data_IF_452405020611
#
_entry.id   IF_452405020611
#
_cell.length_a   1.000
_cell.length_b   1.000
_cell.length_c   1.000
_cell.angle_alpha   90.00
_cell.angle_beta   90.00
_cell.angle_gamma   90.00
#
_symmetry.space_group_name_H-M   'P 1'
#
loop_
_entity.id
_entity.type
_entity.pdbx_description
1 polymer ?
#
# COMPACT_ATOMS: atom_id res chain seq x y z
N UNK A 1 -13.63 -7.28 -0.52
CA UNK A 1 -12.30 -6.46 0.31
C UNK A 1 -11.81 -5.35 -0.61
N UNK A 2 -10.95 -4.49 0.44
CA UNK A 2 -10.70 -2.96 0.14
C UNK A 2 -9.72 -3.31 -1.10
N UNK A 3 -9.68 -3.60 -2.03
CA UNK A 3 -8.60 -3.44 -3.25
C UNK A 3 -7.62 -2.03 -2.77
N UNK A 4 -7.81 -1.17 -2.57
CA UNK A 4 -7.11 0.36 -2.10
C UNK A 4 -6.31 -0.14 -0.65
N UNK A 5 -6.89 -0.81 0.09
CA UNK A 5 -6.27 -1.03 1.68
C UNK A 5 -4.89 -2.19 1.38
N UNK A 6 -5.40 -3.01 0.56
CA UNK A 6 -4.76 -4.49 0.14
C UNK A 6 -3.53 -4.08 -0.61
N UNK A 7 -3.61 -3.04 -1.31
CA UNK A 7 -2.30 -2.29 -2.05
C UNK A 7 -1.33 -2.12 -1.06
N UNK A 8 -2.27 -0.98 -0.21
CA UNK A 8 -1.49 -0.16 1.09
C UNK A 8 -0.67 -1.35 1.70
N UNK A 9 -1.13 -2.02 2.39
CA UNK A 9 -0.73 -3.06 3.45
C UNK A 9 0.51 -3.48 2.87
N UNK A 10 0.39 -4.09 1.54
CA UNK A 10 1.25 -5.04 0.97
C UNK A 10 2.79 -4.30 0.56
N UNK A 11 2.03 -2.98 0.17
CA UNK A 11 3.22 -1.85 -0.25
C UNK A 11 4.19 -1.63 1.23
N UNK A 12 3.45 -1.37 1.96
CA UNK A 12 3.88 -0.80 3.70
C UNK A 12 5.06 -2.44 4.03
N UNK A 13 3.93 -3.55 4.11
CA UNK A 13 5.08 -4.70 4.37
C UNK A 13 6.46 -4.90 3.82
N UNK A 14 6.55 -4.61 2.07
CA UNK A 14 7.71 -4.65 1.95
C UNK A 14 8.67 -3.84 2.10
N UNK A 15 7.98 -2.39 2.00
CA UNK A 15 8.91 -1.24 2.35
C UNK A 15 9.84 -1.63 3.84
N UNK A 16 8.44 -2.22 4.86
CA UNK A 16 9.24 -2.27 6.31
C UNK A 16 10.24 -3.23 6.06
N UNK A 17 10.38 -4.30 5.31
CA UNK A 17 10.76 -5.61 5.19
C UNK A 17 10.14 -6.66 6.30
N UNK A 18 9.36 -6.22 6.82
CA UNK A 18 8.65 -6.72 7.94
C UNK A 18 7.11 -6.63 8.09
N UNK A 19 6.32 -7.75 8.72
CA UNK A 19 4.88 -7.62 8.96
C UNK A 19 4.50 -6.94 10.11
N UNK A 20 5.50 -7.09 10.56
CA UNK A 20 5.15 -6.07 12.34
C UNK A 20 5.58 -4.79 12.35
N UNK A 21 6.77 -4.74 11.57
CA UNK A 21 6.83 -2.87 11.51
C UNK A 21 5.65 -2.44 10.60
N UNK A 22 5.47 -2.73 9.41
CA UNK A 22 4.31 -2.93 8.81
C UNK A 22 3.10 -2.01 9.36
N UNK A 23 2.52 -3.28 10.34
CA UNK A 23 1.67 -3.17 11.01
C UNK A 23 1.69 -2.00 12.07
N UNK A 24 2.78 -1.66 13.07
CA UNK A 24 3.14 -0.75 13.33
C UNK A 24 2.80 0.81 12.77
N UNK A 25 3.53 0.78 11.96
CA UNK A 25 3.47 1.86 10.67
C UNK A 25 1.65 2.15 10.62
N UNK A 26 1.19 1.28 10.23
CA UNK A 26 -0.35 1.11 9.93
C UNK A 26 -1.30 1.40 11.23
N UNK A 27 -0.94 0.75 11.92
CA UNK A 27 -1.96 1.06 13.18
C UNK A 27 -2.93 -0.03 13.36
N UNK A 28 -2.18 -1.37 12.57
CA UNK A 28 -2.91 -2.34 12.73
C UNK A 28 -2.24 -3.28 13.48
N UNK A 29 -2.69 -4.90 13.85
CA UNK A 29 -2.44 -6.05 14.18
C UNK A 29 -1.81 -6.37 13.22
N UNK A 30 -0.28 -7.00 13.60
CA UNK A 30 0.20 -8.71 12.48
C UNK A 30 -1.21 -8.86 12.03
N UNK A 31 -1.62 -9.67 12.94
CA UNK A 31 -2.88 -10.59 12.32
C UNK A 31 -3.31 -10.12 11.14
N UNK A 32 -3.59 -9.03 11.05
CA UNK A 32 -4.75 -8.00 10.36
C UNK A 32 -3.87 -7.92 9.08
N UNK A 33 -3.05 -7.27 9.22
CA UNK A 33 -1.44 -7.12 8.02
C UNK A 33 -1.08 -8.44 7.52
N UNK A 34 -1.41 -9.45 7.97
CA UNK A 34 -0.95 -10.77 7.19
C UNK A 34 -2.08 -11.39 6.71
N UNK A 35 -3.07 -11.43 7.04
CA UNK A 35 -4.50 -11.76 6.59
C UNK A 35 -4.80 -10.59 5.24
N UNK A 36 -4.51 -9.58 5.42
CA UNK A 36 -4.65 -8.87 3.97
C UNK A 36 -3.80 -9.14 2.72
N UNK A 37 -2.48 -9.42 3.41
CA UNK A 37 -1.35 -9.87 2.18
C UNK A 37 -1.95 -11.46 1.71
N UNK A 38 -2.38 -12.29 2.66
CA UNK A 38 -2.50 -13.74 2.37
C UNK A 38 -3.98 -13.49 1.53
N UNK A 39 -5.31 -12.62 1.81
CA UNK A 39 -6.42 -12.64 0.63
C UNK A 39 -5.88 -11.61 -0.52
N UNK A 40 -5.04 -11.14 -0.70
CA UNK A 40 -4.63 -10.42 -1.69
C UNK A 40 -4.01 -11.47 -2.98
N UNK A 41 -3.05 -12.26 -2.21
CA UNK A 41 -2.57 -13.19 -2.80
C UNK A 41 -3.32 -14.41 -3.50
N UNK A 42 -4.05 -15.06 -2.53
CA UNK A 42 -5.30 -15.89 -2.97
C UNK A 42 -6.07 -15.08 -3.83
N UNK A 43 -6.73 -13.92 -3.81
CA UNK A 43 -7.44 -13.43 -4.99
C UNK A 43 -6.89 -13.59 -6.32
N UNK A 44 -5.31 -12.63 -6.35
CA UNK A 44 -4.82 -12.59 -7.51
C UNK A 44 -4.32 -14.17 -8.06
N UNK A 45 -4.62 -15.33 -6.91
CA UNK A 45 -3.81 -16.43 -7.72
C UNK A 45 -2.33 -16.46 -7.78
N UNK A 46 -1.89 -15.86 -6.92
CA UNK A 46 -0.26 -15.76 -7.03
C UNK A 46 0.28 -15.67 -5.92
N UNK A 47 1.54 -15.88 -5.54
CA UNK A 47 2.73 -15.42 -4.46
C UNK A 47 3.23 -14.34 -4.78
N UNK A 48 2.69 -13.42 -4.27
CA UNK A 48 3.91 -12.08 -4.50
C UNK A 48 4.76 -11.75 -3.35
N UNK A 49 5.01 -13.11 -2.37
CA UNK A 49 6.39 -12.90 -0.91
C UNK A 49 6.61 -13.62 -1.13
N UNK A 50 7.90 -14.66 -0.89
CA UNK A 50 8.24 -15.34 -0.27
C UNK A 50 8.78 -15.63 0.88
N UNK A 51 7.73 -16.28 1.81
CA UNK A 51 8.27 -16.17 3.60
C UNK A 51 8.89 -17.50 3.98
N UNK A 52 10.31 -17.18 3.55
CA UNK A 52 10.96 -17.87 4.49
C UNK A 52 11.55 -17.45 6.14
N UNK A 53 11.89 -18.46 6.80
CA UNK A 53 12.55 -18.02 8.27
C UNK A 53 13.00 -17.26 8.41
N UNK A 54 13.83 -16.49 7.62
CA UNK A 54 15.09 -15.39 7.69
C UNK A 54 14.42 -13.86 6.78
N UNK A 55 14.06 -14.26 6.10
CA UNK A 55 13.31 -13.26 5.14
C UNK A 55 12.64 -13.15 4.04
N UNK A 56 12.11 -11.71 4.37
CA UNK A 56 10.64 -11.19 3.66
C UNK A 56 11.48 -11.13 2.41
N UNK A 57 11.05 -11.72 1.14
CA UNK A 57 11.13 -10.98 -0.33
C UNK A 57 10.38 -11.21 -1.29
N UNK A 58 10.06 -10.52 -2.23
CA UNK A 58 9.64 -10.63 -3.42
C UNK A 58 9.49 -11.37 -4.43
N UNK A 59 8.91 -12.26 -4.41
CA UNK A 59 8.65 -13.21 -5.91
C UNK A 59 8.73 -12.18 -7.46
N UNK A 60 8.53 -12.93 -8.64
CA UNK A 60 8.66 -12.33 -9.50
C UNK A 60 7.49 -11.15 -9.47
N UNK A 61 6.37 -11.92 -9.66
CA UNK A 61 5.18 -11.56 -9.52
C UNK A 61 4.70 -10.18 -8.72
N UNK A 62 5.76 -10.32 -7.32
CA UNK A 62 5.52 -9.50 -5.94
C UNK A 62 6.32 -7.98 -6.66
N UNK A 63 7.42 -8.49 -7.68
CA UNK A 63 8.33 -6.75 -8.18
C UNK A 63 7.43 -6.36 -9.07
N UNK A 64 6.76 -7.31 -9.83
CA UNK A 64 5.48 -6.65 -10.86
C UNK A 64 4.63 -5.62 -10.34
N UNK A 65 4.24 -6.48 -8.90
CA UNK A 65 2.61 -6.17 -8.71
C UNK A 65 3.05 -4.77 -7.70
N UNK A 66 4.45 -4.87 -6.60
CA UNK A 66 4.95 -3.64 -6.10
C UNK A 66 4.91 -2.43 -7.09
N UNK A 67 5.72 -2.72 -7.81
CA UNK A 67 5.87 -1.07 -9.02
C UNK A 67 4.60 -0.64 -9.52
N UNK A 68 3.35 -1.76 -9.94
CA UNK A 68 1.91 -1.30 -9.99
C UNK A 68 1.13 -0.44 -8.83
N UNK A 69 1.39 -0.93 -7.47
CA UNK A 69 0.66 -0.73 -6.51
C UNK A 69 1.38 0.91 -6.31
N UNK A 70 2.89 0.89 -6.72
CA UNK A 70 3.41 2.73 -6.33
C UNK A 70 2.89 3.85 -6.79
N UNK A 71 3.18 2.80 -8.57
CA UNK A 71 2.03 3.82 -9.44
C UNK A 71 0.84 4.02 -8.60
N UNK A 72 0.33 3.69 -8.84
CA UNK A 72 -1.65 4.03 -8.40
C UNK A 72 -1.85 4.14 -7.01
N UNK A 73 -0.88 4.13 -5.82
CA UNK A 73 -0.89 4.84 -4.78
C UNK A 73 -0.45 6.55 -5.06
N UNK A 74 0.50 6.44 -5.38
CA UNK A 74 0.98 7.66 -5.67
C UNK A 74 0.08 8.41 -6.73
N UNK A 75 -0.42 7.76 -7.84
CA UNK A 75 -1.43 8.40 -8.57
C UNK A 75 -2.52 9.39 -7.98
N UNK A 76 -3.25 8.23 -6.63
CA UNK A 76 -4.06 8.78 -6.04
C UNK A 76 -3.64 9.91 -5.01
N UNK A 77 -2.98 9.85 -4.90
CA UNK A 77 -2.26 10.66 -3.74
C UNK A 77 -1.65 12.36 -4.63
N UNK A 78 -1.22 11.91 -5.64
CA UNK A 78 -1.20 13.08 -6.88
C UNK A 78 -2.86 13.50 -6.89
N UNK A 79 -3.90 13.23 -7.19
CA UNK A 79 -5.38 13.66 -7.59
C UNK A 79 -5.84 14.70 -6.41
N UNK A 80 -5.60 13.75 -5.00
CA UNK A 80 -5.89 14.26 -3.54
C UNK A 80 -5.47 15.88 -3.65
N UNK A 81 -3.72 16.15 -3.73
CA UNK A 81 -3.08 16.84 -3.48
C UNK A 81 -3.61 17.82 -4.84
N UNK A 82 -3.76 17.96 -6.28
CA UNK A 82 -4.01 18.56 -6.77
C UNK A 82 -5.30 18.68 -6.77
N UNK A 83 -6.52 18.19 -6.23
CA UNK A 83 -7.85 19.38 -5.77
C UNK A 83 -7.78 19.66 -4.63
N UNK A 84 -6.62 19.46 -3.63
CA UNK A 84 -6.55 20.10 -2.17
C UNK A 84 -6.16 21.58 -2.63
N UNK A 85 -5.03 21.70 -3.16
CA UNK A 85 -4.02 22.63 -3.67
C UNK A 85 -5.35 23.77 -4.82
N UNK A 86 -6.10 23.21 -5.80
CA UNK A 86 -7.02 23.98 -5.87
C UNK A 86 -8.03 24.32 -5.43
N UNK A 87 -8.72 23.97 -4.35
CA UNK A 87 -9.81 24.36 -3.41
C UNK A 87 -9.03 25.30 -2.18
N UNK A 88 -7.53 25.31 -2.00
CA UNK A 88 -6.83 26.30 -0.93
C UNK A 88 -6.47 27.23 -2.13
N UNK A 89 -6.63 27.56 -3.05
CA UNK A 89 -6.00 28.35 -3.98
C UNK A 89 -7.67 29.59 -4.07
N UNK A 90 -8.63 28.67 -4.36
CA UNK A 90 -9.89 29.33 -4.50
C UNK A 90 -10.11 29.98 -3.02
N UNK A 91 -10.48 29.29 -2.49
CA UNK A 91 -10.48 29.99 -0.97
C UNK A 91 -9.84 30.92 -0.77
N UNK A 92 -8.36 31.35 -1.12
CA UNK A 92 -7.49 32.10 -0.91
C UNK A 92 -8.19 33.26 -1.58
N UNK A 93 -8.19 33.13 -2.89
CA UNK A 93 -8.76 34.14 -3.72
C UNK A 93 -9.84 34.82 -2.78
N UNK A 94 -10.67 33.86 -2.32
CA UNK A 94 -12.31 34.33 -1.88
C UNK A 94 -11.35 35.70 -0.30
N UNK A 95 -11.05 34.67 0.35
CA UNK A 95 -10.34 35.79 1.17
C UNK A 95 -9.84 36.68 1.45
N UNK A 96 -8.87 37.12 -0.38
CA UNK A 96 -8.33 38.34 -0.17
C UNK A 96 -9.63 39.44 -0.04
#
# INVERSE_FOLDING_TARGET
>A
MDKYQEMRVFTAVVEASSFVAAADSLGMSKAAVSRYVSELEQRLGVRLLHRTTRRLSLTPEGEVFLSRCRDILSSIEASEAEISTRSLSVSGLIKV
#
